data_IF_368975388685
#
_entry.id   IF_368975388685
#
_cell.length_a   1.000
_cell.length_b   1.000
_cell.length_c   1.000
_cell.angle_alpha   90.00
_cell.angle_beta   90.00
_cell.angle_gamma   90.00
#
_symmetry.space_group_name_H-M   'P 1'
#
loop_
_entity.id
_entity.type
_entity.pdbx_description
1 polymer ?
#
# COMPACT_ATOMS: atom_id res chain seq x y z
N UNK A 1 37.81 -3.88 75.80
CA UNK A 1 37.94 -3.61 74.28
C UNK A 1 37.58 -1.88 74.50
N UNK A 2 38.22 -1.33 74.00
CA UNK A 2 38.24 0.23 74.30
C UNK A 2 36.73 0.90 73.97
N UNK A 3 35.88 1.91 74.13
CA UNK A 3 34.33 1.94 74.30
C UNK A 3 34.82 3.00 73.06
N UNK A 4 35.64 3.52 72.95
CA UNK A 4 35.89 4.61 71.99
C UNK A 4 36.44 3.88 70.10
N UNK A 5 36.81 3.13 70.75
CA UNK A 5 37.41 1.79 69.76
C UNK A 5 36.27 1.76 68.59
N UNK A 6 35.11 0.86 69.51
CA UNK A 6 34.15 0.12 69.17
C UNK A 6 32.90 1.46 68.55
N UNK A 7 33.02 2.92 69.11
CA UNK A 7 32.26 3.50 68.55
C UNK A 7 32.84 4.57 67.43
N UNK A 8 33.98 4.65 67.22
CA UNK A 8 34.57 4.60 65.62
C UNK A 8 34.48 3.58 64.90
N UNK A 9 34.00 2.54 64.87
CA UNK A 9 34.14 1.64 63.55
C UNK A 9 32.48 1.29 63.57
N UNK A 10 31.86 1.37 64.75
CA UNK A 10 30.26 2.16 64.09
C UNK A 10 30.22 3.01 63.01
N UNK A 11 30.78 4.59 63.50
CA UNK A 11 31.00 5.44 62.23
C UNK A 11 31.28 4.95 61.19
N UNK A 12 32.49 4.31 61.30
CA UNK A 12 33.01 3.90 59.96
C UNK A 12 32.16 3.25 58.97
N UNK A 13 31.28 2.11 59.79
CA UNK A 13 30.35 1.23 59.40
C UNK A 13 28.95 2.18 58.59
N UNK A 14 28.50 3.34 59.28
CA UNK A 14 27.45 4.00 58.79
C UNK A 14 27.78 4.76 57.81
N UNK A 15 29.20 5.30 57.47
CA UNK A 15 29.81 6.46 56.47
C UNK A 15 29.64 5.52 55.14
N UNK A 16 30.25 4.16 55.39
CA UNK A 16 30.51 3.11 54.25
C UNK A 16 29.08 2.57 53.62
N UNK A 17 27.80 2.65 54.69
CA UNK A 17 26.97 2.24 54.42
C UNK A 17 25.94 3.12 53.25
N UNK A 18 26.26 4.22 53.90
CA UNK A 18 25.65 5.18 53.17
C UNK A 18 26.51 5.83 51.69
N UNK A 19 27.63 6.04 51.72
CA UNK A 19 28.27 5.88 50.79
C UNK A 19 27.89 4.91 49.54
N UNK A 20 27.80 3.23 49.51
CA UNK A 20 27.40 2.18 49.24
C UNK A 20 25.99 2.81 48.61
N UNK A 21 24.86 3.26 49.41
CA UNK A 21 23.12 3.43 48.90
C UNK A 21 23.21 4.31 48.00
N UNK A 22 24.18 5.69 48.30
CA UNK A 22 24.40 7.07 47.49
C UNK A 22 24.92 6.41 46.24
N UNK A 23 26.14 5.22 45.89
CA UNK A 23 26.59 4.84 44.68
C UNK A 23 25.57 4.25 44.11
N UNK A 24 24.54 2.95 44.65
CA UNK A 24 23.30 2.52 44.50
C UNK A 24 22.42 3.43 43.78
N UNK A 25 22.36 4.52 44.23
CA UNK A 25 21.01 5.51 43.83
C UNK A 25 21.67 5.99 42.13
N UNK A 26 22.47 6.63 42.39
CA UNK A 26 23.79 7.27 41.20
C UNK A 26 23.41 6.00 40.19
N UNK A 27 23.79 5.05 40.18
CA UNK A 27 23.76 3.76 39.28
C UNK A 27 22.00 3.56 38.73
N UNK A 28 21.13 3.90 39.76
CA UNK A 28 19.67 3.65 39.23
C UNK A 28 19.68 4.32 37.29
N UNK A 29 19.69 3.63 36.45
CA UNK A 29 19.00 3.75 35.39
C UNK A 29 17.84 3.61 34.55
N UNK A 30 17.24 4.80 34.39
CA UNK A 30 15.69 4.04 33.94
C UNK A 30 15.46 3.90 32.90
N UNK A 31 14.90 3.25 32.26
CA UNK A 31 14.68 2.30 30.94
C UNK A 31 14.96 3.78 29.95
N UNK A 32 13.86 4.71 30.49
CA UNK A 32 13.58 6.12 29.64
C UNK A 32 14.50 7.35 29.82
N UNK A 33 15.52 6.88 30.39
CA UNK A 33 16.68 8.30 30.49
C UNK A 33 17.76 8.30 29.24
N UNK A 34 17.22 7.46 28.20
CA UNK A 34 17.76 7.99 27.31
C UNK A 34 16.66 7.96 25.33
N UNK A 35 15.39 8.60 25.53
CA UNK A 35 14.11 8.60 24.82
C UNK A 35 14.74 9.57 24.02
N UNK A 36 14.73 9.05 22.61
CA UNK A 36 14.90 10.26 21.19
C UNK A 36 13.91 11.23 21.47
N UNK A 37 14.02 12.47 21.80
CA UNK A 37 13.38 13.45 22.20
C UNK A 37 14.17 14.85 20.79
N UNK A 38 12.60 15.03 20.12
CA UNK A 38 13.50 16.22 19.19
C UNK A 38 13.99 17.33 19.67
N UNK A 39 15.13 18.00 18.79
CA UNK A 39 15.97 18.34 18.77
C UNK A 39 15.94 20.25 19.76
N UNK A 40 16.09 20.38 20.39
CA UNK A 40 15.75 21.78 21.13
C UNK A 40 15.52 22.91 20.64
N UNK A 41 16.46 22.90 19.05
CA UNK A 41 16.20 24.40 18.03
C UNK A 41 14.77 23.74 17.09
N UNK A 42 14.32 22.35 17.06
CA UNK A 42 13.37 22.07 16.42
C UNK A 42 11.89 22.13 17.55
N UNK A 43 12.51 22.22 18.41
CA UNK A 43 11.31 22.06 20.01
C UNK A 43 10.77 23.59 20.01
N UNK A 44 11.77 24.49 20.23
CA UNK A 44 11.44 26.07 20.48
C UNK A 44 10.82 26.43 18.98
N UNK A 45 11.21 25.91 17.66
CA UNK A 45 10.55 26.54 16.53
C UNK A 45 8.60 25.99 16.19
N UNK A 46 8.56 24.17 16.78
CA UNK A 46 7.03 23.77 16.82
C UNK A 46 6.68 23.75 17.85
N UNK A 47 6.96 23.81 19.21
CA UNK A 47 6.41 23.66 20.26
C UNK A 47 5.39 24.96 20.63
N UNK A 48 3.88 24.92 20.93
CA UNK A 48 3.41 25.62 21.49
C UNK A 48 3.66 26.07 22.26
N UNK A 49 3.09 27.47 22.98
CA UNK A 49 3.24 28.52 23.75
C UNK A 49 3.25 27.92 25.47
N UNK A 50 2.20 27.12 25.34
CA UNK A 50 2.13 26.18 26.52
C UNK A 50 3.25 25.51 27.16
N UNK A 51 3.76 25.25 26.15
CA UNK A 51 5.06 24.07 26.68
C UNK A 51 6.11 25.31 27.06
N UNK A 52 6.04 26.43 25.85
CA UNK A 52 7.84 27.23 25.96
C UNK A 52 7.85 27.83 27.26
N UNK A 53 6.62 28.03 28.25
CA UNK A 53 6.15 28.65 29.27
C UNK A 53 7.45 28.21 30.70
N UNK A 54 8.11 28.47 31.60
CA UNK A 54 8.72 28.67 32.80
C UNK A 54 9.91 27.78 32.42
N UNK A 55 10.69 28.38 31.34
CA UNK A 55 11.97 27.83 30.57
C UNK A 55 12.89 27.59 31.48
N UNK A 56 13.04 28.72 32.40
CA UNK A 56 14.83 29.08 33.66
C UNK A 56 14.91 27.74 34.59
N UNK A 57 14.53 26.63 34.38
CA UNK A 57 14.70 25.38 35.29
C UNK A 57 14.84 24.34 34.18
N UNK A 58 16.62 23.77 33.74
CA UNK A 58 16.56 23.03 32.93
C UNK A 58 15.57 21.51 33.45
N UNK A 59 15.42 21.17 34.46
CA UNK A 59 14.35 20.37 35.24
C UNK A 59 12.84 20.52 34.12
N UNK A 60 12.50 21.83 34.23
CA UNK A 60 11.41 22.06 33.91
C UNK A 60 10.79 22.32 32.62
N UNK A 61 11.92 22.73 31.67
CA UNK A 61 11.95 22.30 30.24
C UNK A 61 12.12 21.06 29.64
N UNK A 62 13.12 20.61 30.80
CA UNK A 62 12.84 18.69 29.91
C UNK A 62 10.98 17.96 30.06
N UNK A 63 10.51 18.50 31.14
CA UNK A 63 9.54 18.20 31.35
C UNK A 63 7.97 18.46 29.97
N UNK A 64 8.92 19.98 29.62
CA UNK A 64 7.79 20.48 28.76
C UNK A 64 8.33 19.93 27.60
N UNK A 65 9.53 19.47 27.10
CA UNK A 65 9.79 18.43 25.65
C UNK A 65 9.10 17.58 26.64
N UNK A 66 9.09 16.57 27.68
CA UNK A 66 8.40 15.03 27.23
C UNK A 66 7.08 14.97 27.38
N UNK A 67 6.34 16.27 27.74
CA UNK A 67 4.95 16.34 27.13
C UNK A 67 4.56 16.83 25.83
N UNK A 68 4.96 17.45 25.35
CA UNK A 68 4.76 17.98 23.81
C UNK A 68 5.01 16.91 22.79
N UNK A 69 6.22 15.51 22.92
CA UNK A 69 6.86 14.79 22.33
C UNK A 69 5.73 13.82 22.31
N UNK A 70 5.42 13.55 23.89
CA UNK A 70 4.01 12.26 23.87
C UNK A 70 2.68 12.96 23.06
N UNK A 71 2.40 14.12 22.89
CA UNK A 71 1.19 14.97 22.76
C UNK A 71 1.14 14.58 21.29
N UNK A 72 2.52 14.56 20.57
CA UNK A 72 2.47 14.75 19.15
C UNK A 72 2.67 13.06 18.87
N UNK A 73 3.40 12.27 19.32
CA UNK A 73 3.42 10.76 18.98
C UNK A 73 1.59 10.14 19.64
N UNK A 74 1.25 10.99 20.33
CA UNK A 74 -0.53 10.67 20.52
C UNK A 74 -1.21 11.03 19.57
N UNK A 75 -0.85 12.04 18.80
CA UNK A 75 -1.58 12.42 17.36
C UNK A 75 -1.36 11.90 16.33
N UNK A 76 0.13 11.26 15.99
CA UNK A 76 0.05 10.98 14.90
C UNK A 76 -0.16 9.22 14.92
N UNK A 77 -0.11 8.73 15.95
CA UNK A 77 -0.70 7.44 16.35
C UNK A 77 -2.22 7.64 15.79
N UNK A 78 -2.68 8.44 16.65
CA UNK A 78 -4.55 8.64 15.91
C UNK A 78 -4.78 8.42 14.35
N UNK A 79 -3.59 9.43 14.02
CA UNK A 79 -3.91 9.65 12.24
C UNK A 79 -3.46 8.61 11.74
N UNK A 80 -2.17 7.16 12.47
CA UNK A 80 -1.81 6.25 11.84
C UNK A 80 -2.89 5.31 11.32
N UNK A 81 -3.93 5.37 12.73
CA UNK A 81 -5.00 4.26 13.00
C UNK A 81 -6.26 4.81 12.21
N UNK A 82 -6.47 6.08 11.97
CA UNK A 82 -7.44 6.72 11.23
C UNK A 82 -7.40 6.04 9.72
N UNK A 83 -5.88 6.44 9.06
CA UNK A 83 -5.17 6.42 7.93
C UNK A 83 -5.35 4.78 7.32
N UNK A 84 -5.29 3.81 8.51
CA UNK A 84 -5.06 2.08 8.03
C UNK A 84 -7.00 1.98 8.19
N UNK A 85 -7.85 2.21 9.00
CA UNK A 85 -9.24 2.41 8.83
C UNK A 85 -9.36 2.29 7.10
N UNK A 86 -9.20 3.84 6.76
CA UNK A 86 -9.46 4.00 5.56
C UNK A 86 -8.99 3.10 4.03
N UNK A 87 -7.34 2.79 4.44
CA UNK A 87 -6.90 1.75 3.49
C UNK A 87 -7.47 0.45 3.51
N UNK A 88 -8.21 -0.08 4.68
CA UNK A 88 -8.85 -0.86 5.00
C UNK A 88 -10.11 -1.22 4.42
N UNK A 89 -10.75 -0.31 4.25
CA UNK A 89 -11.77 0.28 3.56
C UNK A 89 -11.80 0.13 2.03
N UNK A 90 -11.01 0.93 1.46
CA UNK A 90 -10.29 0.87 0.09
C UNK A 90 -9.76 -0.15 -0.71
N UNK A 91 -8.99 -1.13 0.19
CA UNK A 91 -8.52 -2.33 -0.13
C UNK A 91 -9.80 -3.10 -0.41
N UNK A 92 -10.92 -3.03 0.42
CA UNK A 92 -12.29 -4.09 -0.09
C UNK A 92 -12.62 -3.27 -0.87
N UNK A 93 -13.28 -1.99 -1.15
CA UNK A 93 -13.80 -1.86 -2.52
C UNK A 93 -13.02 -1.82 -3.47
N UNK A 94 -11.45 -1.66 -3.75
CA UNK A 94 -10.64 -2.05 -4.49
C UNK A 94 -11.32 -3.66 -4.93
N UNK A 95 -11.34 -4.43 -4.16
CA UNK A 95 -11.38 -6.09 -4.36
C UNK A 95 -12.59 -6.47 -4.80
N UNK A 96 -13.70 -5.41 -4.34
CA UNK A 96 -15.31 -5.48 -4.97
C UNK A 96 -14.92 -5.63 -6.35
N UNK A 97 -14.28 -3.96 -7.08
CA UNK A 97 -14.37 -3.63 -7.96
C UNK A 97 -13.55 -4.71 -9.28
N UNK A 98 -12.70 -5.33 -8.37
CA UNK A 98 -11.75 -7.13 -9.06
C UNK A 98 -12.65 -7.70 -9.26
N UNK A 99 -13.68 -8.09 -8.75
CA UNK A 99 -14.41 -9.15 -8.55
C UNK A 99 -15.75 -9.02 -9.85
N UNK A 100 -15.94 -7.74 -9.57
CA UNK A 100 -16.75 -7.15 -10.90
C UNK A 100 -16.33 -7.19 -12.04
N UNK A 101 -15.60 -7.07 -12.02
CA UNK A 101 -14.60 -7.47 -13.34
C UNK A 101 -14.06 -8.23 -13.79
N UNK A 102 -13.59 -9.12 -12.98
CA UNK A 102 -13.57 -11.16 -12.76
C UNK A 102 -14.54 -11.24 -13.46
N UNK A 103 -16.15 -10.81 -13.25
CA UNK A 103 -17.60 -11.53 -13.15
C UNK A 103 -17.60 -11.05 -14.88
N UNK A 104 -17.26 -9.67 -15.65
CA UNK A 104 -17.52 -8.81 -16.63
C UNK A 104 -16.90 -9.45 -17.84
N UNK A 105 -15.72 -9.80 -17.63
CA UNK A 105 -14.55 -10.49 -18.48
C UNK A 105 -15.29 -12.02 -18.63
N UNK A 106 -15.32 -12.86 -17.40
CA UNK A 106 -15.98 -14.16 -17.92
C UNK A 106 -17.24 -14.04 -18.93
N UNK A 107 -18.27 -13.24 -18.22
CA UNK A 107 -19.63 -13.53 -19.02
C UNK A 107 -19.51 -12.44 -20.46
N UNK A 108 -18.19 -12.07 -20.62
CA UNK A 108 -17.51 -11.80 -22.21
C UNK A 108 -17.03 -13.02 -23.04
N UNK A 109 -16.64 -13.55 -22.38
CA UNK A 109 -15.71 -15.35 -22.39
C UNK A 109 -16.79 -15.77 -23.26
N UNK A 110 -17.86 -15.72 -22.66
CA UNK A 110 -19.00 -16.70 -22.30
C UNK A 110 -19.95 -16.45 -24.08
N UNK A 111 -19.73 -14.83 -24.32
CA UNK A 111 -20.69 -14.14 -24.89
C UNK A 111 -19.76 -14.72 -26.48
N UNK A 112 -18.24 -14.14 -26.21
CA UNK A 112 -17.02 -14.60 -27.57
C UNK A 112 -17.68 -15.76 -28.24
N UNK A 113 -17.52 -16.72 -27.43
CA UNK A 113 -17.76 -18.59 -27.33
C UNK A 113 -19.19 -18.39 -27.96
N UNK A 114 -20.20 -18.12 -27.58
CA UNK A 114 -21.76 -18.12 -27.66
C UNK A 114 -21.54 -17.63 -29.56
N UNK A 115 -20.75 -16.79 -29.56
CA UNK A 115 -21.17 -15.72 -30.97
C UNK A 115 -20.35 -16.68 -31.98
N UNK A 116 -19.06 -17.52 -31.44
CA UNK A 116 -18.20 -17.94 -32.54
C UNK A 116 -18.85 -19.18 -33.70
N UNK A 117 -20.31 -19.68 -33.29
CA UNK A 117 -21.17 -20.90 -34.42
C UNK A 117 -22.06 -19.73 -35.65
N UNK A 118 -22.39 -18.55 -34.69
CA UNK A 118 -22.90 -17.80 -35.48
C UNK A 118 -21.77 -17.12 -36.53
N UNK A 119 -20.86 -16.44 -36.20
CA UNK A 119 -19.20 -15.94 -36.87
C UNK A 119 -19.37 -17.15 -37.79
N UNK A 120 -18.95 -18.48 -37.87
CA UNK A 120 -18.86 -19.24 -38.67
C UNK A 120 -19.58 -19.70 -39.72
N UNK A 121 -20.98 -19.26 -39.47
CA UNK A 121 -22.27 -19.62 -40.45
C UNK A 121 -22.58 -18.20 -41.69
N UNK A 122 -22.01 -17.20 -40.73
CA UNK A 122 -21.88 -15.80 -42.11
C UNK A 122 -20.80 -15.87 -42.63
N UNK A 123 -19.78 -16.75 -42.48
CA UNK A 123 -18.82 -16.80 -42.86
C UNK A 123 -19.01 -17.55 -44.30
N UNK A 124 -19.63 -18.68 -44.20
CA UNK A 124 -19.73 -19.28 -44.66
C UNK A 124 -21.05 -19.64 -45.79
N UNK A 125 -21.62 -18.58 -45.54
CA UNK A 125 -22.79 -17.53 -46.09
C UNK A 125 -22.26 -16.71 -47.28
N UNK A 126 -21.05 -16.15 -46.86
CA UNK A 126 -20.63 -15.47 -47.60
C UNK A 126 -19.33 -15.83 -48.65
N UNK A 127 -19.17 -16.85 -48.61
CA UNK A 127 -18.33 -17.97 -49.40
C UNK A 127 -18.82 -19.07 -50.22
N UNK A 128 -20.09 -18.91 -50.69
CA UNK A 128 -21.04 -19.66 -51.41
C UNK A 128 -21.21 -18.96 -52.57
N UNK A 129 -20.63 -18.08 -53.79
CA UNK A 129 -20.45 -17.99 -55.22
C UNK A 129 -22.22 -18.50 -55.41
N UNK A 130 -22.95 -17.73 -55.63
CA UNK A 130 -24.34 -18.11 -56.69
C UNK A 130 -24.06 -18.25 -58.07
N UNK A 131 -25.04 -19.57 -58.58
CA UNK A 131 -25.09 -20.18 -59.58
C UNK A 131 -24.03 -21.42 -60.51
N UNK A 132 -24.46 -22.74 -60.44
CA UNK A 132 -24.74 -22.68 -61.55
C UNK A 132 -25.96 -24.08 -61.69
N UNK A 133 -26.77 -23.25 -62.40
CA UNK A 133 -27.80 -24.04 -63.08
C UNK A 133 -27.87 -24.96 -64.44
N UNK A 134 -27.52 -25.86 -64.40
CA UNK A 134 -27.02 -26.98 -65.44
C UNK A 134 -28.76 -26.82 -66.47
N UNK A 135 -28.47 -26.28 -67.74
CA UNK A 135 -29.21 -26.19 -69.10
C UNK A 135 -28.79 -27.05 -69.67
N UNK A 136 -29.09 -28.08 -70.39
CA UNK A 136 -28.75 -29.02 -71.16
C UNK A 136 -29.94 -29.04 -72.63
N UNK A 137 -28.77 -29.21 -73.67
CA UNK A 137 -29.74 -28.80 -75.13
C UNK A 137 -30.12 -27.84 -75.53
N UNK A 138 -29.21 -26.96 -76.82
CA UNK A 138 -29.86 -26.79 -78.44
C UNK A 138 -28.34 -27.21 -79.23
N UNK A 139 -28.31 -27.83 -79.78
CA UNK A 139 -27.93 -28.16 -81.25
C UNK A 139 -29.44 -28.63 -81.95
N UNK A 140 -29.32 -28.12 -83.29
CA UNK A 140 -30.01 -28.71 -84.50
C UNK A 140 -28.51 -28.14 -85.62
N UNK A 141 -28.09 -29.00 -86.59
CA UNK A 141 -27.63 -28.93 -87.83
C UNK A 141 -27.87 -28.06 -89.13
N UNK A 142 -27.45 -27.26 -89.94
CA UNK A 142 -27.08 -27.82 -91.13
C UNK A 142 -27.25 -26.91 -92.20
N UNK A 143 -26.01 -26.63 -92.75
CA UNK A 143 -25.84 -26.90 -94.45
C UNK A 143 -25.81 -25.49 -95.36
N UNK A 144 -24.70 -25.09 -95.84
CA UNK A 144 -24.38 -24.86 -97.35
C UNK A 144 -25.24 -23.75 -98.23
N UNK A 145 -24.46 -23.00 -98.62
CA UNK A 145 -23.45 -23.17 -99.92
C UNK A 145 -23.28 -22.20 -100.83
N UNK A 146 -22.02 -21.72 -101.29
CA UNK A 146 -21.59 -20.81 -102.40
C UNK A 146 -21.34 -19.68 -102.40
N UNK A 147 -20.37 -19.25 -102.69
CA UNK A 147 -19.31 -19.74 -103.94
C UNK A 147 -18.29 -18.15 -103.96
N UNK A 148 -16.97 -18.54 -104.30
CA UNK A 148 -15.91 -18.10 -104.81
C UNK A 148 -15.47 -16.48 -104.85
N UNK A 149 -14.28 -16.09 -104.69
CA UNK A 149 -13.30 -15.52 -105.48
C UNK A 149 -12.22 -15.71 -105.58
N UNK A 150 -11.03 -15.65 -106.06
CA UNK A 150 -10.14 -15.53 -106.23
C UNK A 150 -8.89 -14.39 -105.76
N UNK A 151 -7.29 -15.38 -105.85
CA UNK A 151 -6.22 -13.94 -106.04
C UNK A 151 -5.68 -13.03 -105.32
N UNK A 152 -4.61 -14.05 -104.51
CA UNK A 152 -2.98 -13.59 -104.73
C UNK A 152 -2.07 -14.35 -103.80
#
# INVERSE_FOLDING_TARGET
MDEKYVGLQNTMYEKRHILEEILKCQQLRSVYQHVELLPLESFEASAPDRYRQGNDNPHTLMIHRLLFEKDERTSLQEQEERLALVRQELIKENRKGQDKLDRYDKLLDDFVLATAPLEDALKDDQTKPEMETDDPAAQPDAVMMDVDTEEA
#
